data_IF_635774762760
#
_entry.id   IF_635774762760
#
_cell.length_a   1.000
_cell.length_b   1.000
_cell.length_c   1.000
_cell.angle_alpha   90.00
_cell.angle_beta   90.00
_cell.angle_gamma   90.00
#
_symmetry.space_group_name_H-M   'P 1'
#
loop_
_entity.id
_entity.type
_entity.pdbx_description
1 polymer ?
#
# COMPACT_ATOMS: atom_id res chain seq x y z
N UNK A 1 -1.65 8.14 -18.92
CA UNK A 1 -0.06 7.75 -19.25
C UNK A 1 0.01 6.10 -18.53
N UNK A 2 0.50 5.35 -19.86
CA UNK A 2 0.85 4.46 -18.84
C UNK A 2 1.14 4.12 -17.58
N UNK A 3 1.32 3.17 -16.77
CA UNK A 3 2.17 2.62 -16.00
C UNK A 3 3.33 1.92 -16.39
N UNK A 4 4.45 3.19 -15.73
CA UNK A 4 5.78 2.13 -16.21
C UNK A 4 6.20 0.81 -16.13
N UNK A 5 5.42 0.05 -15.25
CA UNK A 5 5.55 -1.21 -14.75
C UNK A 5 4.78 -2.33 -15.25
N UNK A 6 3.91 -1.66 -16.52
CA UNK A 6 3.33 -2.13 -17.50
C UNK A 6 3.69 -2.11 -18.87
N UNK A 7 4.51 -1.04 -19.04
CA UNK A 7 5.34 -0.91 -20.28
C UNK A 7 6.32 -1.74 -20.45
N UNK A 8 6.95 -2.08 -19.53
CA UNK A 8 7.72 -2.83 -19.51
C UNK A 8 7.43 -4.54 -19.05
N UNK A 9 6.48 -4.71 -18.16
CA UNK A 9 6.48 -6.57 -17.55
C UNK A 9 5.56 -6.39 -18.81
N UNK A 10 4.21 -6.44 -19.61
CA UNK A 10 3.46 -6.67 -20.55
C UNK A 10 4.59 -7.80 -21.76
N UNK A 11 5.03 -7.14 -22.07
CA UNK A 11 6.35 -7.89 -22.88
C UNK A 11 8.02 -8.80 -22.43
N UNK A 12 7.79 -8.68 -21.03
CA UNK A 12 8.48 -10.01 -20.00
C UNK A 12 7.59 -10.67 -19.39
N UNK A 13 9.31 -11.98 -19.38
CA UNK A 13 8.43 -13.46 -18.61
C UNK A 13 8.08 -13.50 -17.40
N UNK A 14 8.84 -11.99 -16.83
CA UNK A 14 8.20 -12.28 -15.53
C UNK A 14 6.35 -11.79 -15.59
N UNK A 15 5.66 -11.53 -16.48
CA UNK A 15 4.45 -11.66 -16.22
C UNK A 15 3.84 -12.34 -17.27
N UNK A 16 4.88 -13.64 -17.99
CA UNK A 16 3.70 -14.73 -18.60
C UNK A 16 3.36 -15.49 -18.17
N UNK A 17 1.45 -15.26 -18.17
CA UNK A 17 0.71 -16.15 -17.40
C UNK A 17 1.23 -17.70 -17.32
N UNK A 18 1.30 -18.26 -18.46
CA UNK A 18 2.02 -19.93 -18.09
C UNK A 18 3.27 -20.28 -17.53
N UNK A 19 4.27 -18.88 -17.08
CA UNK A 19 5.17 -19.17 -16.55
C UNK A 19 4.67 -19.13 -14.90
N UNK A 20 3.72 -17.82 -14.70
CA UNK A 20 3.23 -17.75 -13.69
C UNK A 20 2.97 -19.18 -12.88
N UNK A 21 1.58 -19.27 -13.48
CA UNK A 21 1.13 -20.57 -13.22
C UNK A 21 1.90 -21.70 -12.93
N UNK A 22 2.88 -21.77 -12.91
CA UNK A 22 4.14 -22.95 -13.13
C UNK A 22 5.25 -22.77 -12.59
N UNK A 23 4.89 -21.57 -11.36
CA UNK A 23 6.13 -21.28 -10.64
C UNK A 23 7.68 -20.85 -11.07
N UNK A 24 7.59 -20.53 -12.87
CA UNK A 24 8.58 -20.48 -13.85
C UNK A 24 9.33 -21.72 -14.12
N UNK A 25 8.55 -22.77 -13.72
CA UNK A 25 9.61 -23.87 -13.92
C UNK A 25 9.66 -24.48 -15.00
N UNK A 26 11.15 -25.04 -15.75
CA UNK A 26 11.81 -24.69 -16.99
C UNK A 26 12.90 -23.66 -17.16
N UNK A 27 12.76 -22.51 -16.69
CA UNK A 27 13.63 -21.67 -17.06
C UNK A 27 14.68 -21.75 -15.69
N UNK A 28 16.09 -21.02 -15.86
CA UNK A 28 17.25 -21.14 -14.86
C UNK A 28 16.84 -19.99 -13.89
N UNK A 29 17.38 -19.88 -12.87
CA UNK A 29 17.51 -18.87 -12.28
C UNK A 29 18.47 -17.78 -12.47
N UNK A 30 19.58 -17.92 -13.37
CA UNK A 30 20.54 -16.73 -14.23
C UNK A 30 19.64 -15.94 -15.03
N UNK A 31 18.46 -16.96 -15.59
CA UNK A 31 17.48 -16.19 -16.59
C UNK A 31 16.80 -15.03 -15.84
N UNK A 32 16.21 -15.87 -14.63
CA UNK A 32 15.37 -15.07 -14.14
C UNK A 32 16.23 -13.67 -13.71
N UNK A 33 16.85 -14.10 -12.96
CA UNK A 33 18.07 -12.96 -12.09
C UNK A 33 18.43 -11.98 -13.00
N UNK A 34 18.97 -12.05 -14.48
CA UNK A 34 18.96 -11.43 -15.22
C UNK A 34 17.84 -10.89 -15.95
N UNK A 35 16.65 -11.05 -16.04
CA UNK A 35 15.63 -10.20 -16.51
C UNK A 35 15.07 -9.66 -15.21
N UNK A 36 15.35 -9.39 -14.10
CA UNK A 36 15.21 -8.68 -13.03
C UNK A 36 16.24 -7.80 -12.80
N UNK A 37 17.29 -7.69 -13.15
CA UNK A 37 18.16 -6.70 -13.59
C UNK A 37 17.99 -5.73 -14.53
N UNK A 38 17.75 -6.00 -15.59
CA UNK A 38 16.73 -5.58 -16.45
C UNK A 38 15.64 -4.51 -16.44
N UNK A 39 14.64 -4.97 -15.54
CA UNK A 39 13.54 -4.28 -15.21
C UNK A 39 13.90 -3.48 -14.11
N UNK A 40 14.94 -3.51 -13.04
CA UNK A 40 15.66 -2.42 -12.52
C UNK A 40 16.32 -1.28 -13.39
N UNK A 41 16.90 -1.93 -13.99
CA UNK A 41 17.57 -0.75 -14.65
C UNK A 41 16.99 0.06 -15.62
N UNK A 42 15.58 -0.70 -16.27
CA UNK A 42 14.58 0.44 -16.52
C UNK A 42 13.75 0.92 -15.98
N UNK A 43 13.51 0.89 -14.87
CA UNK A 43 12.24 1.24 -13.45
C UNK A 43 13.80 2.81 -12.88
N UNK A 44 14.81 2.23 -13.07
CA UNK A 44 15.79 3.55 -12.86
C UNK A 44 16.11 5.07 -13.79
N UNK A 45 16.22 4.48 -15.13
CA UNK A 45 15.97 4.72 -16.22
C UNK A 45 14.69 6.04 -15.79
N UNK A 46 13.64 5.25 -16.17
CA UNK A 46 12.34 6.12 -16.11
C UNK A 46 11.68 6.95 -14.51
N UNK A 47 12.73 6.63 -13.57
CA UNK A 47 12.19 6.93 -12.22
C UNK A 47 12.17 8.82 -12.09
N UNK A 48 12.57 9.17 -12.97
CA UNK A 48 12.53 11.29 -12.85
C UNK A 48 11.23 11.40 -13.34
N UNK A 49 11.19 10.54 -14.72
CA UNK A 49 9.28 11.14 -14.99
C UNK A 49 8.79 10.22 -14.09
N UNK A 50 8.88 9.22 -13.62
CA UNK A 50 7.59 8.64 -12.57
C UNK A 50 7.15 9.68 -11.42
N UNK A 51 8.44 9.78 -10.90
CA UNK A 51 8.30 11.35 -9.89
C UNK A 51 7.52 12.01 -10.00
N UNK A 52 7.19 12.90 -11.47
CA UNK A 52 6.75 14.07 -11.71
C UNK A 52 5.06 13.50 -12.17
N UNK A 53 4.67 11.91 -12.59
CA UNK A 53 3.73 11.89 -12.79
C UNK A 53 2.92 10.99 -11.24
N UNK A 54 3.69 10.60 -10.48
CA UNK A 54 3.25 10.22 -8.93
C UNK A 54 3.13 11.50 -7.81
N UNK A 55 3.49 12.85 -8.22
CA UNK A 55 3.32 14.05 -7.47
C UNK A 55 2.13 14.02 -7.31
N UNK A 56 0.99 14.09 -6.45
CA UNK A 56 -0.02 14.86 -6.70
C UNK A 56 -0.04 16.02 -5.96
N UNK A 57 -0.62 16.84 -7.21
CA UNK A 57 -0.90 18.02 -6.44
C UNK A 57 -2.38 18.20 -6.37
N UNK A 58 -3.45 18.72 -5.35
CA UNK A 58 -4.43 18.88 -4.60
C UNK A 58 -5.41 17.68 -4.97
N UNK A 59 -5.37 16.43 -5.50
CA UNK A 59 -5.94 15.20 -4.96
C UNK A 59 -5.94 14.24 -3.89
N UNK A 60 -6.68 13.43 -3.30
CA UNK A 60 -6.40 13.06 -1.88
C UNK A 60 -5.87 11.20 -2.18
N UNK A 61 -4.61 11.34 -2.39
CA UNK A 61 -3.80 10.27 -2.44
C UNK A 61 -2.96 9.83 -1.41
N UNK A 62 -2.94 8.71 -1.07
CA UNK A 62 -2.38 7.66 -0.06
C UNK A 62 -0.90 7.04 -0.25
N UNK A 63 -0.16 6.92 0.57
CA UNK A 63 0.74 5.94 0.17
C UNK A 63 0.65 4.54 0.60
N UNK A 64 -0.41 3.81 0.02
CA UNK A 64 0.20 2.48 0.43
C UNK A 64 1.48 1.83 0.93
N UNK A 65 1.41 1.48 1.82
CA UNK A 65 2.68 0.99 2.24
C UNK A 65 1.84 -0.27 2.55
N UNK A 66 2.68 -1.21 3.26
CA UNK A 66 1.91 -2.81 3.92
C UNK A 66 0.59 -3.47 4.30
N UNK A 67 -0.38 -1.76 4.75
CA UNK A 67 -1.78 -1.58 4.84
C UNK A 67 -2.80 -1.46 3.77
N UNK A 68 -2.15 -1.26 2.10
CA UNK A 68 -2.72 -1.84 0.93
C UNK A 68 -2.35 -2.60 0.35
N UNK A 69 -1.64 -3.68 0.92
CA UNK A 69 -0.81 -4.73 0.14
C UNK A 69 -2.03 -5.95 -0.45
N UNK A 70 -3.35 -5.72 0.23
CA UNK A 70 -4.08 -6.21 0.15
C UNK A 70 -5.36 -5.68 -1.27
N UNK A 71 -5.75 -6.38 -2.03
CA UNK A 71 -6.90 -5.79 -3.58
C UNK A 71 -8.44 -5.75 -2.23
N UNK A 72 -8.71 -5.85 -1.75
CA UNK A 72 -9.93 -5.42 -0.64
C UNK A 72 -9.67 -4.52 -0.42
N UNK A 73 -8.63 -4.12 0.64
CA UNK A 73 -8.76 -2.77 1.05
C UNK A 73 -8.02 -1.48 0.48
N UNK A 74 -7.94 -1.78 -0.76
CA UNK A 74 -7.79 -0.93 -1.62
C UNK A 74 -8.84 -0.57 -2.93
N UNK A 75 -9.64 -1.51 -2.74
CA UNK A 75 -10.53 -1.82 -3.61
C UNK A 75 -12.04 -0.64 -2.16
N UNK A 76 -11.88 -0.85 -0.98
CA UNK A 76 -12.35 -0.15 -0.22
C UNK A 76 -11.67 1.14 0.18
N UNK A 77 -10.96 1.37 0.04
CA UNK A 77 -9.85 2.70 -0.27
C UNK A 77 -10.59 3.48 -1.36
N UNK A 78 -10.49 2.93 -2.18
CA UNK A 78 -11.17 3.37 -3.43
C UNK A 78 -12.72 4.27 -3.17
N UNK A 79 -13.06 3.72 -2.21
CA UNK A 79 -14.83 5.06 -1.21
C UNK A 79 -14.23 5.92 -0.96
N UNK A 80 -12.95 6.45 -0.82
CA UNK A 80 -12.53 7.64 -0.49
C UNK A 80 -11.44 8.05 -1.13
N UNK A 81 -10.37 7.28 -1.76
CA UNK A 81 -9.19 8.18 -2.22
C UNK A 81 -9.37 8.18 -3.95
N UNK A 82 -8.95 9.46 -4.40
CA UNK A 82 -8.31 9.10 -5.68
C UNK A 82 -7.86 8.47 -6.51
N UNK A 83 -6.69 8.74 -5.79
CA UNK A 83 -5.33 7.73 -6.16
C UNK A 83 -4.90 6.80 -5.11
N UNK A 84 -3.89 5.94 -5.20
CA UNK A 84 -3.26 5.08 -4.10
C UNK A 84 -2.21 4.72 -4.77
N UNK A 85 -0.83 4.95 -4.26
CA UNK A 85 0.19 5.28 -4.99
C UNK A 85 1.06 3.98 -3.83
N UNK A 86 1.02 2.39 -4.65
CA UNK A 86 1.54 0.81 -4.35
C UNK A 86 2.81 1.13 -4.72
N UNK A 87 3.26 0.30 -3.52
CA UNK A 87 4.59 -0.11 -4.13
C UNK A 87 4.89 -1.42 -5.28
N UNK A 88 5.74 -1.16 -6.16
CA UNK A 88 6.34 -2.59 -7.19
C UNK A 88 6.96 -3.50 -6.69
N UNK A 89 5.69 -4.77 -6.45
CA UNK A 89 6.10 -5.68 -5.76
C UNK A 89 7.15 -6.29 -6.09
N UNK A 90 6.98 -6.66 -7.36
CA UNK A 90 8.31 -7.19 -8.66
C UNK A 90 9.79 -6.10 -7.83
N UNK A 91 9.88 -5.06 -8.10
CA UNK A 91 10.96 -4.20 -8.46
C UNK A 91 11.97 -4.24 -6.87
N UNK A 92 10.91 -4.76 -5.37
CA UNK A 92 11.50 -5.31 -4.37
C UNK A 92 12.13 -6.67 -4.32
N UNK A 93 11.91 -7.23 -5.21
CA UNK A 93 12.66 -8.93 -5.90
C UNK A 93 13.81 -8.19 -6.52
N UNK A 94 14.20 -7.62 -6.96
CA UNK A 94 15.50 -6.86 -7.46
C UNK A 94 17.00 -6.34 -6.80
N UNK A 95 16.27 -6.35 -5.17
CA UNK A 95 17.14 -6.20 -4.44
C UNK A 95 17.93 -7.67 -3.58
N UNK A 96 19.42 -7.74 -4.80
CA UNK A 96 20.01 -8.73 -4.50
C UNK A 96 21.15 -8.89 -3.70
N UNK A 97 21.05 -10.22 -2.86
CA UNK A 97 22.33 -10.11 -1.65
C UNK A 97 23.42 -9.95 -2.10
N UNK A 98 24.15 -8.92 -1.38
CA UNK A 98 25.59 -8.89 -1.52
C UNK A 98 26.27 -9.67 -1.56
N UNK A 99 27.56 -9.66 -1.70
CA UNK A 99 28.87 -10.67 -1.50
C UNK A 99 28.84 -10.82 0.08
N UNK A 100 28.65 -9.71 0.78
CA UNK A 100 28.81 -9.44 2.26
C UNK A 100 27.83 -9.80 2.90
N UNK A 101 26.32 -9.73 2.46
CA UNK A 101 25.22 -10.13 2.79
C UNK A 101 25.41 -11.86 2.79
N UNK A 102 26.01 -12.39 1.75
CA UNK A 102 26.39 -14.20 1.33
C UNK A 102 27.23 -14.40 2.45
N UNK A 103 28.25 -13.73 2.51
CA UNK A 103 29.85 -13.98 3.46
C UNK A 103 28.77 -14.31 4.72
N UNK A 104 28.19 -13.25 5.29
CA UNK A 104 27.58 -13.12 6.62
C UNK A 104 26.80 -14.53 7.13
N UNK A 105 25.56 -14.91 5.59
CA UNK A 105 24.71 -15.89 6.47
C UNK A 105 25.57 -17.15 5.89
N UNK A 106 26.05 -17.31 5.43
CA UNK A 106 27.22 -18.46 5.52
C UNK A 106 28.26 -18.24 7.01
N UNK A 107 28.34 -17.53 7.12
CA UNK A 107 29.18 -17.30 8.62
C UNK A 107 28.01 -17.76 9.66
N UNK A 108 26.70 -17.29 9.76
CA UNK A 108 26.04 -17.47 10.68
C UNK A 108 25.32 -19.26 10.57
N UNK A 109 26.01 -19.67 9.37
CA UNK A 109 25.78 -21.25 8.76
C UNK A 109 24.32 -21.25 8.70
N UNK A 110 24.01 -20.28 7.39
CA UNK A 110 22.89 -20.45 6.68
C UNK A 110 22.73 -21.36 5.52
N UNK A 111 21.82 -22.27 5.05
CA UNK A 111 21.87 -22.95 3.78
C UNK A 111 22.02 -21.70 2.78
N UNK A 112 22.56 -22.11 1.79
CA UNK A 112 22.86 -21.03 0.85
C UNK A 112 21.22 -21.19 0.17
N UNK A 113 20.82 -20.24 -0.57
CA UNK A 113 19.66 -20.32 -0.98
C UNK A 113 19.61 -19.37 -2.49
N UNK A 114 18.74 -20.04 -3.25
CA UNK A 114 19.02 -18.95 -4.87
C UNK A 114 18.48 -18.00 -4.44
N UNK A 115 19.29 -16.99 -5.74
CA UNK A 115 19.12 -15.82 -5.21
C UNK A 115 18.03 -15.49 -5.84
N UNK A 116 17.00 -16.13 -6.36
CA UNK A 116 15.49 -15.60 -6.88
C UNK A 116 14.40 -16.90 -6.17
N UNK A 117 13.84 -16.13 -5.30
CA UNK A 117 12.71 -16.74 -4.83
C UNK A 117 11.57 -16.69 -5.51
N UNK A 118 10.94 -18.29 -6.39
CA UNK A 118 9.90 -18.56 -7.51
C UNK A 118 8.86 -18.30 -6.72
N UNK A 119 8.56 -18.31 -5.66
CA UNK A 119 7.24 -18.17 -5.04
C UNK A 119 7.11 -16.78 -4.75
N UNK A 120 7.73 -15.71 -4.16
CA UNK A 120 8.10 -14.86 -4.24
C UNK A 120 7.63 -14.07 -5.05
N UNK A 121 8.56 -14.27 -5.65
CA UNK A 121 8.18 -13.59 -7.57
C UNK A 121 6.65 -14.23 -8.21
N UNK A 122 6.19 -14.93 -8.46
CA UNK A 122 5.22 -15.51 -8.66
C UNK A 122 4.20 -14.70 -7.95
N UNK A 123 4.26 -14.86 -6.39
CA UNK A 123 3.07 -13.82 -5.90
C UNK A 123 2.97 -12.15 -5.89
N UNK A 124 4.43 -11.61 -6.78
CA UNK A 124 4.52 -10.32 -7.10
C UNK A 124 3.98 -10.24 -8.25
N UNK A 125 3.93 -10.88 -9.21
CA UNK A 125 3.63 -11.00 -10.55
C UNK A 125 2.04 -11.36 -10.28
N UNK A 126 1.26 -12.02 -9.97
CA UNK A 126 0.25 -12.52 -9.54
C UNK A 126 -0.61 -11.48 -9.05
N UNK A 127 -0.02 -10.33 -8.14
CA UNK A 127 -0.48 -9.14 -7.32
C UNK A 127 -0.72 -7.68 -8.56
N UNK A 128 0.73 -8.32 -9.49
CA UNK A 128 0.38 -6.81 -10.53
C UNK A 128 -0.98 -7.23 -11.60
N UNK A 129 -0.98 -8.46 -11.90
CA UNK A 129 -2.21 -9.15 -12.40
C UNK A 129 -3.53 -8.58 -11.46
N UNK A 130 -3.72 -8.60 -11.10
CA UNK A 130 -5.05 -8.11 -10.18
C UNK A 130 -4.86 -7.14 -9.61
N UNK A 131 -3.72 -5.94 -9.73
CA UNK A 131 -3.39 -4.56 -9.71
C UNK A 131 -3.84 -3.57 -11.43
N UNK A 132 -3.76 -4.65 -12.15
CA UNK A 132 -3.72 -4.22 -13.44
C UNK A 132 -5.17 -3.62 -14.15
N UNK A 133 -6.61 -3.56 -13.34
CA UNK A 133 -7.51 -3.15 -13.90
C UNK A 133 -7.66 -1.48 -12.46
N UNK A 134 -7.29 -1.51 -11.78
CA UNK A 134 -6.95 -0.29 -11.11
C UNK A 134 -5.58 0.70 -11.49
N UNK A 135 -5.16 -0.03 -11.44
CA UNK A 135 -3.57 1.09 -12.51
C UNK A 135 -4.56 1.31 -14.20
N UNK A 136 -4.97 0.71 -14.37
CA UNK A 136 -5.66 0.97 -16.01
C UNK A 136 -6.80 1.94 -16.07
N UNK A 137 -7.63 1.96 -14.60
CA UNK A 137 -8.51 2.99 -14.09
C UNK A 137 -7.90 3.93 -13.60
N UNK A 138 -6.82 4.56 -13.58
CA UNK A 138 -5.99 5.81 -13.36
C UNK A 138 -6.25 5.73 -11.42
N UNK A 139 -6.30 4.98 -11.20
CA UNK A 139 -6.67 4.83 -9.54
C UNK A 139 -5.27 4.68 -8.61
N UNK A 140 -4.83 3.07 -9.04
CA UNK A 140 -3.77 2.83 -8.35
C UNK A 140 -2.17 3.25 -9.07
N UNK A 141 -1.28 4.17 -8.79
CA UNK A 141 0.24 4.54 -9.21
C UNK A 141 0.95 3.36 -8.74
N UNK A 142 1.27 2.37 -9.49
CA UNK A 142 2.81 1.49 -8.75
C UNK A 142 4.14 2.60 -9.07
N UNK A 143 5.03 2.77 -7.80
CA UNK A 143 6.12 3.10 -7.41
C UNK A 143 6.91 2.27 -6.51
N UNK A 144 8.51 2.54 -6.76
CA UNK A 144 9.59 1.21 -6.42
C UNK A 144 9.66 2.19 -5.57
N UNK A 145 9.21 1.91 -4.46
CA UNK A 145 9.43 2.74 -2.45
C UNK A 145 10.25 1.87 -1.84
N UNK A 146 10.89 0.71 -2.37
CA UNK A 146 12.19 0.16 -2.23
C UNK A 146 12.96 0.82 -2.18
N UNK A 147 13.30 1.34 -3.62
CA UNK A 147 14.81 2.06 -3.67
C UNK A 147 15.00 3.03 -3.19
N UNK A 148 13.99 4.20 -2.20
CA UNK A 148 14.04 5.34 -2.18
C UNK A 148 14.45 4.74 -0.31
N UNK A 149 14.28 3.71 -0.07
CA UNK A 149 14.48 2.94 1.35
C UNK A 149 16.11 2.44 1.58
N UNK A 150 16.10 1.78 0.28
CA UNK A 150 17.69 1.12 -0.18
C UNK A 150 18.43 1.81 1.04
N UNK A 151 19.88 0.85 1.75
CA UNK A 151 20.53 1.50 2.42
C UNK A 151 21.75 1.36 1.88
N UNK A 152 22.52 2.46 1.72
CA UNK A 152 23.97 2.67 1.27
C UNK A 152 24.69 1.58 1.37
N UNK A 153 25.79 1.37 0.53
CA UNK A 153 26.59 0.13 0.20
C UNK A 153 27.71 0.10 1.64
N UNK A 154 27.79 1.30 2.27
CA UNK A 154 28.82 1.61 3.23
C UNK A 154 28.36 1.23 4.35
N UNK A 155 28.79 0.35 5.32
CA UNK A 155 28.49 -0.42 6.60
C UNK A 155 28.94 0.37 7.62
N UNK A 156 28.22 1.46 8.53
CA UNK A 156 28.28 2.22 9.23
C UNK A 156 28.83 1.46 10.69
N UNK A 157 30.03 1.47 11.22
CA UNK A 157 30.20 1.10 12.70
C UNK A 157 29.99 2.06 13.66
N UNK A 158 29.06 2.32 14.34
CA UNK A 158 28.70 3.01 15.39
C UNK A 158 28.68 2.56 16.41
N UNK A 159 29.53 3.31 17.57
CA UNK A 159 29.54 3.46 19.13
C UNK A 159 29.15 4.42 20.03
N UNK A 160 28.69 3.96 21.30
CA UNK A 160 27.69 4.51 21.92
C UNK A 160 28.49 4.13 23.68
N UNK A 161 28.84 5.43 23.96
CA UNK A 161 29.26 4.94 25.76
C UNK A 161 28.40 4.86 26.70
N UNK A 162 26.82 5.25 26.46
CA UNK A 162 25.45 5.39 27.06
C UNK A 162 24.84 4.12 26.29
N UNK A 163 25.28 3.22 25.70
CA UNK A 163 24.80 2.01 25.06
C UNK A 163 22.98 2.76 24.28
N UNK A 164 23.41 3.35 23.38
CA UNK A 164 22.04 4.20 22.55
C UNK A 164 21.38 4.67 23.09
N UNK A 165 21.17 5.10 24.51
CA UNK A 165 20.07 6.15 25.35
C UNK A 165 19.35 7.16 24.74
N UNK A 166 20.93 8.36 23.82
CA UNK A 166 20.27 9.21 23.06
C UNK A 166 20.16 8.99 21.87
N UNK A 167 19.63 7.96 21.44
CA UNK A 167 19.48 7.80 19.78
C UNK A 167 18.31 7.90 19.77
N UNK A 168 17.49 8.51 20.71
CA UNK A 168 16.33 8.68 20.11
C UNK A 168 15.39 9.99 21.38
N UNK A 169 14.46 10.54 21.31
CA UNK A 169 13.94 11.49 22.10
C UNK A 169 13.33 10.33 23.12
N UNK A 170 13.65 10.68 25.07
CA UNK A 170 13.02 9.46 25.73
C UNK A 170 11.59 9.09 25.56
N UNK A 171 10.57 9.83 25.61
CA UNK A 171 9.21 9.60 25.42
C UNK A 171 9.08 8.82 24.38
N UNK A 172 9.92 8.91 23.17
CA UNK A 172 9.79 7.53 22.45
C UNK A 172 10.49 6.61 22.42
N UNK A 173 11.55 6.58 22.76
CA UNK A 173 12.20 5.14 23.02
C UNK A 173 11.88 4.45 24.23
N UNK A 174 10.78 5.38 25.12
CA UNK A 174 10.30 4.14 26.24
C UNK A 174 8.93 4.14 25.95
N UNK A 175 9.08 4.19 24.50
CA UNK A 175 7.42 2.98 23.89
C UNK A 175 8.37 1.96 23.06
N UNK A 176 9.23 2.42 22.47
CA UNK A 176 10.07 1.02 21.51
C UNK A 176 10.09 0.11 22.85
N UNK A 177 10.62 0.39 24.21
CA UNK A 177 11.16 -0.35 25.07
C UNK A 177 10.28 -1.18 25.97
N UNK A 178 9.04 -0.25 25.78
CA UNK A 178 7.76 -1.26 26.39
C UNK A 178 7.01 -2.34 25.64
N UNK A 179 7.32 -2.09 24.39
CA UNK A 179 6.69 -2.77 23.37
C UNK A 179 7.85 -3.84 22.83
N UNK A 180 8.66 -3.84 22.88
CA UNK A 180 9.93 -4.53 22.64
C UNK A 180 10.03 -6.56 23.36
N UNK A 181 9.93 -7.15 22.40
CA UNK A 181 10.25 -8.49 21.88
C UNK A 181 10.88 -8.71 21.57
N UNK A 182 12.09 -9.87 22.98
CA UNK A 182 13.25 -9.89 22.23
C UNK A 182 13.24 -11.87 22.49
N UNK A 183 14.02 -12.18 21.38
CA UNK A 183 13.83 -13.58 21.71
C UNK A 183 15.51 -14.25 21.36
N UNK A 184 16.01 -15.15 22.19
CA UNK A 184 17.09 -16.25 21.63
C UNK A 184 16.80 -16.39 19.87
N UNK A 185 17.72 -16.95 19.17
CA UNK A 185 17.65 -17.91 17.90
C UNK A 185 18.90 -18.17 17.92
N UNK A 186 18.77 -19.91 17.38
CA UNK A 186 19.34 -20.98 17.03
C UNK A 186 19.60 -21.46 15.72
N UNK A 187 20.36 -21.74 15.39
CA UNK A 187 20.75 -22.78 13.90
C UNK A 187 20.36 -23.95 14.29
N UNK A 188 19.65 -24.43 13.71
CA UNK A 188 19.27 -26.03 13.75
C UNK A 188 19.19 -26.05 12.25
N UNK A 189 20.60 -26.73 11.67
CA UNK A 189 21.03 -27.57 10.55
C UNK A 189 21.02 -26.45 9.28
N UNK A 190 21.32 -25.12 9.24
CA UNK A 190 21.03 -24.25 8.49
C UNK A 190 19.58 -23.02 8.43
N UNK A 191 18.83 -23.59 9.20
CA UNK A 191 17.47 -23.09 9.48
C UNK A 191 17.31 -21.69 10.87
N UNK A 192 17.60 -20.72 10.77
CA UNK A 192 17.67 -19.95 12.26
C UNK A 192 16.50 -20.37 12.89
N UNK A 193 16.08 -20.19 13.87
CA UNK A 193 14.80 -20.69 14.55
C UNK A 193 14.89 -19.62 15.58
N UNK A 194 14.14 -19.01 15.93
CA UNK A 194 13.51 -17.76 16.53
C UNK A 194 12.66 -18.93 17.80
N UNK A 195 12.91 -18.92 18.98
CA UNK A 195 12.80 -19.38 20.02
C UNK A 195 11.57 -18.55 20.80
N UNK A 196 11.13 -19.20 21.92
CA UNK A 196 9.49 -19.01 22.63
C UNK A 196 10.73 -17.89 23.31
N UNK A 197 12.15 -18.06 24.46
CA UNK A 197 11.72 -17.24 25.52
C UNK A 197 13.67 -16.52 25.32
N UNK A 198 13.79 -15.94 25.89
CA UNK A 198 15.34 -15.48 26.00
C UNK A 198 16.04 -15.72 26.88
N UNK A 199 17.14 -16.62 26.54
CA UNK A 199 18.29 -17.18 27.38
C UNK A 199 19.76 -16.56 26.65
N UNK A 200 20.86 -16.58 27.36
CA UNK A 200 22.23 -15.89 27.03
C UNK A 200 22.61 -17.01 25.84
N UNK A 201 22.44 -16.18 24.80
CA UNK A 201 23.02 -17.15 23.40
C UNK A 201 23.92 -15.58 22.71
N UNK A 202 24.76 -16.14 21.66
CA UNK A 202 24.89 -15.32 20.37
C UNK A 202 24.38 -14.75 19.18
N UNK A 203 22.63 -15.27 19.47
CA UNK A 203 22.09 -14.55 18.04
C UNK A 203 21.17 -14.16 19.04
N UNK A 204 20.21 -13.28 18.87
CA UNK A 204 19.02 -12.66 18.76
C UNK A 204 18.00 -11.82 17.86
N UNK A 205 16.54 -12.48 18.19
CA UNK A 205 15.72 -11.60 16.90
C UNK A 205 15.09 -10.32 17.74
N UNK A 206 15.31 -9.43 17.31
CA UNK A 206 14.24 -8.36 18.23
C UNK A 206 13.18 -7.75 17.40
N UNK A 207 12.24 -7.69 17.88
CA UNK A 207 10.75 -7.00 17.24
C UNK A 207 10.40 -6.49 18.37
N UNK A 208 9.03 -6.00 17.40
CA UNK A 208 8.03 -4.71 18.62
C UNK A 208 6.64 -5.84 18.54
N UNK A 209 6.24 -5.46 19.45
CA UNK A 209 4.93 -6.06 19.91
C UNK A 209 3.82 -4.98 18.90
N UNK A 210 2.61 -5.65 17.87
CA UNK A 210 1.97 -4.56 17.25
C UNK A 210 2.88 -4.56 15.66
N UNK A 211 3.94 -5.32 15.48
CA UNK A 211 4.89 -4.92 14.39
C UNK A 211 5.33 -6.78 13.74
N UNK A 212 4.28 -7.73 13.91
CA UNK A 212 4.51 -9.19 13.83
C UNK A 212 5.17 -9.54 12.66
N UNK A 213 4.49 -8.96 11.45
CA UNK A 213 4.99 -9.28 9.85
C UNK A 213 5.75 -7.73 9.58
N UNK A 214 6.00 -6.61 9.88
CA UNK A 214 6.65 -5.71 9.33
C UNK A 214 7.85 -5.39 10.08
N UNK A 215 8.49 -5.31 10.92
CA UNK A 215 10.04 -5.71 11.17
C UNK A 215 10.47 -6.14 12.25
N UNK A 216 11.49 -6.65 12.09
CA UNK A 216 12.21 -7.36 12.86
C UNK A 216 13.86 -7.14 12.36
N UNK A 217 14.29 -7.27 13.27
CA UNK A 217 16.12 -7.33 13.45
C UNK A 217 16.80 -8.51 13.88
N UNK A 218 18.27 -9.03 13.27
CA UNK A 218 18.57 -9.90 14.40
C UNK A 218 19.84 -9.49 14.38
N UNK A 219 20.29 -9.34 15.60
CA UNK A 219 21.81 -9.35 15.85
C UNK A 219 22.95 -10.75 16.20
N UNK A 220 24.29 -10.71 15.84
CA UNK A 220 25.59 -11.61 16.51
C UNK A 220 26.04 -10.97 17.15
N UNK A 221 26.45 -11.72 18.44
CA UNK A 221 27.54 -11.14 19.52
C UNK A 221 28.87 -12.34 19.26
N UNK A 222 29.41 -11.82 18.55
CA UNK A 222 30.70 -12.97 18.37
C UNK A 222 32.06 -12.32 18.88
N UNK A 223 32.96 -12.93 19.17
CA UNK A 223 34.14 -12.21 19.78
C UNK A 223 35.16 -11.95 18.92
N UNK A 224 35.41 -10.60 18.66
CA UNK A 224 36.24 -9.62 17.64
C UNK A 224 37.67 -9.47 18.08
N UNK A 225 38.38 -8.98 17.00
CA UNK A 225 39.79 -9.27 17.06
C UNK A 225 40.38 -7.77 16.26
N UNK A 226 40.57 -6.83 16.35
CA UNK A 226 41.09 -5.67 15.82
C UNK A 226 42.69 -5.81 15.36
N UNK A 227 43.11 -6.29 14.06
CA UNK A 227 44.51 -6.07 13.92
C UNK A 227 45.20 -5.07 12.67
N UNK A 228 45.39 -4.23 13.26
CA UNK A 228 46.34 -2.70 12.74
C UNK A 228 46.70 -3.01 10.77
N UNK A 229 46.49 -2.44 10.12
CA UNK A 229 47.18 -2.91 8.87
C UNK A 229 48.03 -1.59 8.12
N UNK A 230 48.68 -1.54 7.34
CA UNK A 230 50.05 -1.26 6.59
C UNK A 230 49.60 0.28 6.68
N UNK A 231 48.03 0.53 6.95
CA UNK A 231 47.76 1.82 6.29
C UNK A 231 47.17 2.65 7.80
N UNK A 232 47.50 4.08 7.93
CA UNK A 232 47.09 4.52 9.20
C UNK A 232 45.22 4.56 9.16
N UNK A 233 44.79 4.54 10.34
CA UNK A 233 43.58 4.35 10.03
C UNK A 233 42.59 3.82 9.31
N UNK A 234 43.55 2.20 9.04
CA UNK A 234 42.77 0.95 8.53
C UNK A 234 43.03 0.40 9.38
N UNK A 235 41.87 -0.68 10.11
CA UNK A 235 42.12 -1.69 10.93
C UNK A 235 41.09 -3.22 9.89
N UNK A 236 41.46 -4.28 9.95
CA UNK A 236 41.27 -5.66 10.02
C UNK A 236 40.48 -6.03 11.38
N UNK A 237 39.20 -6.48 10.55
CA UNK A 237 38.03 -6.67 11.68
C UNK A 237 37.84 -7.92 11.75
N UNK A 238 37.75 -8.86 12.55
CA UNK A 238 37.98 -10.88 12.63
C UNK A 238 37.42 -10.98 13.53
N UNK A 239 36.02 -11.28 13.45
CA UNK A 239 34.97 -12.04 13.95
C UNK A 239 35.05 -13.47 14.11
N UNK A 240 35.26 -14.01 15.30
CA UNK A 240 35.57 -15.63 15.24
C UNK A 240 33.95 -16.73 15.48
N UNK A 241 33.96 -17.54 15.12
CA UNK A 241 32.49 -18.57 15.73
C UNK A 241 32.93 -18.42 16.93
N UNK A 242 32.06 -18.64 17.84
CA UNK A 242 32.26 -19.01 19.30
C UNK A 242 30.53 -19.96 19.59
N UNK A 243 30.31 -21.30 20.22
CA UNK A 243 29.49 -21.82 20.90
C UNK A 243 29.97 -21.47 22.64
N UNK A 244 30.48 -20.99 23.06
CA UNK A 244 30.27 -20.99 24.34
C UNK A 244 29.59 -19.16 24.57
N UNK A 245 28.43 -19.30 25.06
CA UNK A 245 27.49 -18.28 25.63
C UNK A 245 28.38 -16.93 26.46
N UNK A 246 27.90 -15.88 25.86
CA UNK A 246 28.73 -14.51 26.83
C UNK A 246 28.46 -14.90 28.10
N UNK A 247 28.51 -14.25 29.41
CA UNK A 247 28.63 -13.99 30.54
C UNK A 247 27.56 -12.98 30.30
N UNK A 248 26.60 -13.67 31.31
CA UNK A 248 25.19 -12.61 31.76
C UNK A 248 25.27 -11.27 31.69
N UNK A 249 26.29 -10.26 32.13
CA UNK A 249 26.46 -9.32 32.58
C UNK A 249 26.06 -8.48 30.87
N UNK A 250 27.49 -9.26 30.51
CA UNK A 250 27.47 -8.97 29.04
C UNK A 250 26.63 -9.30 27.93
N UNK A 251 26.05 -10.20 28.20
CA UNK A 251 24.43 -10.22 27.14
C UNK A 251 23.22 -9.67 27.55
N UNK A 252 23.44 -9.11 28.58
CA UNK A 252 22.38 -8.27 29.11
C UNK A 252 22.59 -7.02 28.61
N UNK A 253 23.84 -6.64 28.95
CA UNK A 253 24.46 -5.09 28.44
C UNK A 253 24.61 -4.92 26.72
N UNK A 254 24.43 -6.49 26.12
CA UNK A 254 24.27 -6.04 24.35
C UNK A 254 23.03 -5.86 24.38
N UNK A 255 22.00 -6.89 24.58
CA UNK A 255 21.00 -7.01 24.31
C UNK A 255 19.81 -5.58 24.64
N UNK A 256 20.65 -5.25 25.98
CA UNK A 256 19.88 -3.58 26.18
C UNK A 256 20.84 -2.62 24.69
N UNK A 257 21.90 -2.66 24.18
CA UNK A 257 22.48 -2.02 23.21
C UNK A 257 21.49 -2.14 21.93
N UNK A 258 21.61 -3.35 21.66
CA UNK A 258 21.02 -4.20 20.52
C UNK A 258 19.22 -3.65 20.11
N UNK A 259 18.77 -3.65 21.46
CA UNK A 259 17.24 -2.59 21.26
C UNK A 259 16.87 -1.65 21.10
N UNK A 260 17.67 -0.55 21.41
CA UNK A 260 18.23 0.65 21.42
C UNK A 260 18.48 0.88 20.08
N UNK A 261 19.68 0.40 19.50
CA UNK A 261 19.66 0.09 17.94
C UNK A 261 18.85 -0.15 16.89
N UNK A 262 17.82 -0.81 17.29
CA UNK A 262 16.35 -1.30 16.93
C UNK A 262 15.66 -0.24 16.93
N UNK A 263 15.64 -0.06 17.34
CA UNK A 263 14.45 1.18 18.11
C UNK A 263 14.95 2.61 17.19
N UNK A 264 16.37 2.54 16.97
CA UNK A 264 16.73 3.59 16.32
C UNK A 264 16.52 3.50 14.68
N UNK A 265 16.61 2.05 13.98
CA UNK A 265 16.98 1.69 13.05
C UNK A 265 15.16 1.33 12.34
N UNK A 266 14.72 1.65 13.45
CA UNK A 266 13.01 1.27 12.63
C UNK A 266 12.45 2.72 12.73
N UNK A 267 12.63 3.91 13.64
CA UNK A 267 12.54 4.63 13.35
C UNK A 267 13.18 5.80 12.45
N UNK A 268 14.67 5.67 11.86
CA UNK A 268 15.00 6.39 11.12
C UNK A 268 14.23 5.54 9.93
N UNK A 269 13.74 4.41 9.31
CA UNK A 269 12.72 4.06 8.30
C UNK A 269 11.37 4.00 8.26
N UNK A 270 10.90 4.51 9.40
CA UNK A 270 9.27 5.15 9.44
C UNK A 270 9.69 6.63 8.60
N UNK A 271 10.68 6.55 9.52
CA UNK A 271 11.18 8.82 9.43
C UNK A 271 11.01 9.01 7.58
N UNK A 272 11.99 7.74 6.95
CA UNK A 272 12.11 8.00 5.49
C UNK A 272 10.81 8.03 4.46
N UNK A 273 9.99 6.36 4.96
CA UNK A 273 8.78 6.36 4.60
C UNK A 273 7.61 7.51 4.64
N UNK A 274 7.64 8.55 5.63
CA UNK A 274 7.06 9.54 5.99
C UNK A 274 7.15 10.55 5.05
N UNK A 275 8.73 10.85 5.03
CA UNK A 275 9.53 12.14 4.21
C UNK A 275 8.94 11.78 2.54
N UNK A 276 9.65 10.28 2.47
CA UNK A 276 8.71 10.23 0.82
C UNK A 276 7.46 10.34 0.55
N UNK A 277 6.17 10.05 1.60
CA UNK A 277 5.08 10.66 1.66
C UNK A 277 4.63 11.73 1.38
N UNK A 278 5.35 12.52 1.65
CA UNK A 278 5.10 14.11 1.81
C UNK A 278 6.05 14.63 1.02
N UNK A 279 7.09 13.90 0.02
CA UNK A 279 8.10 14.47 -0.61
C UNK A 279 6.77 14.20 -2.10
N UNK A 280 5.99 12.97 -2.39
CA UNK A 280 5.35 12.35 -3.02
C UNK A 280 3.46 13.59 -3.05
N UNK A 281 3.57 14.40 -2.08
CA UNK A 281 2.51 14.85 -1.64
C UNK A 281 1.13 14.02 -1.44
N UNK A 282 1.28 12.86 -0.69
CA UNK A 282 0.45 11.71 -0.62
C UNK A 282 0.43 11.92 0.82
N UNK A 283 -0.95 11.24 1.61
CA UNK A 283 -0.92 11.01 2.60
C UNK A 283 -0.01 9.54 3.31
N UNK A 284 0.45 9.65 4.44
CA UNK A 284 1.02 8.30 4.90
C UNK A 284 -0.20 7.30 5.83
N UNK A 285 -0.21 5.95 5.39
CA UNK A 285 -1.01 5.05 6.17
C UNK A 285 0.21 4.24 6.60
N UNK A 286 -0.04 3.90 7.95
CA UNK A 286 0.25 2.23 8.51
C UNK A 286 -0.90 1.04 9.07
N UNK A 287 -0.75 -0.05 8.81
CA UNK A 287 -1.83 -0.88 9.83
C UNK A 287 -1.32 -1.59 10.71
N UNK A 288 0.14 -1.20 10.97
CA UNK A 288 0.85 -1.45 12.77
C UNK A 288 0.42 -0.62 13.49
N UNK A 289 -0.11 -1.31 14.52
CA UNK A 289 -0.52 -0.43 15.69
C UNK A 289 0.40 0.16 16.49
N UNK A 290 1.54 -0.66 16.38
CA UNK A 290 2.71 0.36 17.03
C UNK A 290 3.12 1.58 16.12
N UNK A 291 3.17 1.40 15.00
CA UNK A 291 3.95 2.77 14.07
C UNK A 291 2.26 3.98 14.38
N UNK A 292 1.13 3.28 13.87
CA UNK A 292 -0.04 4.47 14.19
C UNK A 292 -0.06 5.48 15.86
N UNK A 293 0.51 4.39 16.77
CA UNK A 293 0.57 5.08 18.03
C UNK A 293 1.67 6.00 18.12
N UNK A 294 2.81 5.52 17.42
CA UNK A 294 3.72 6.79 17.34
C UNK A 294 3.83 7.70 16.57
N UNK A 295 3.01 7.48 15.53
CA UNK A 295 2.79 8.87 14.54
C UNK A 295 1.73 9.86 15.84
N UNK A 296 0.99 9.24 15.98
CA UNK A 296 -0.09 9.94 16.98
C UNK A 296 0.62 10.94 18.18
N UNK A 297 1.57 10.55 18.65
CA UNK A 297 2.75 11.13 19.97
C UNK A 297 3.15 12.44 18.96
N UNK A 298 3.28 13.07 18.23
CA UNK A 298 3.69 13.78 17.46
C UNK A 298 3.59 14.61 16.73
N UNK A 299 1.86 14.42 16.67
CA UNK A 299 1.02 15.36 15.85
C UNK A 299 0.48 15.83 16.03
N UNK A 300 0.44 17.35 17.00
CA UNK A 300 -0.72 17.99 16.80
C UNK A 300 -1.68 18.61 16.25
N UNK A 301 -1.68 17.92 15.42
CA UNK A 301 -2.61 18.42 14.26
C UNK A 301 -3.56 17.26 13.35
N UNK A 302 -4.67 17.04 13.56
CA UNK A 302 -5.82 16.40 13.32
C UNK A 302 -5.92 16.68 11.81
N UNK A 303 -5.10 16.03 10.51
CA UNK A 303 -5.25 16.19 8.99
C UNK A 303 -6.70 15.27 9.33
N UNK A 304 -7.71 16.20 7.96
CA UNK A 304 -8.91 15.81 7.89
C UNK A 304 -9.28 14.93 6.95
N UNK A 305 -8.07 14.81 6.16
CA UNK A 305 -8.03 13.44 5.12
C UNK A 305 -7.45 12.27 5.57
N UNK A 306 -6.74 12.14 6.61
CA UNK A 306 -5.99 10.81 7.27
C UNK A 306 -7.21 10.21 7.76
N UNK A 307 -7.58 10.98 8.95
CA UNK A 307 -9.00 11.00 9.85
C UNK A 307 -9.82 10.35 8.80
N UNK A 308 -10.69 10.83 8.07
CA UNK A 308 -11.44 10.10 7.22
C UNK A 308 -10.84 9.28 6.61
N UNK A 309 -10.20 8.77 5.97
CA UNK A 309 -9.60 7.57 5.44
C UNK A 309 -9.11 6.42 6.28
N UNK A 310 -8.96 6.35 7.98
CA UNK A 310 -8.96 5.77 8.48
C UNK A 310 -10.50 4.66 9.09
N UNK A 311 -11.27 6.36 9.09
CA UNK A 311 -12.51 5.67 9.61
C UNK A 311 -13.24 5.17 8.28
N UNK A 312 -13.06 5.19 6.89
CA UNK A 312 -13.71 4.53 5.77
C UNK A 312 -13.10 3.28 5.56
N UNK A 313 -11.59 3.30 6.31
CA UNK A 313 -10.75 1.19 6.25
C UNK A 313 -11.99 0.63 7.08
N UNK A 314 -12.83 1.35 8.18
CA UNK A 314 -13.33 0.54 9.05
C UNK A 314 -14.89 0.33 8.72
N UNK A 315 -15.04 0.71 7.97
CA UNK A 315 -16.52 0.52 7.62
C UNK A 315 -16.86 -0.37 6.99
N UNK A 316 -18.09 -1.41 7.25
CA UNK A 316 -18.00 -2.58 6.76
C UNK A 316 -18.86 -2.75 5.54
N UNK A 317 -18.40 -2.80 4.16
CA UNK A 317 -19.16 -2.81 3.21
C UNK A 317 -18.93 -4.10 2.32
N UNK A 318 -20.06 -5.05 2.49
CA UNK A 318 -19.75 -6.19 2.64
C UNK A 318 -19.58 -6.77 0.95
N UNK A 319 -20.38 -5.65 -0.38
CA UNK A 319 -20.74 -5.83 -1.61
C UNK A 319 -19.73 -5.88 -2.00
N UNK A 320 -18.74 -4.89 -1.65
CA UNK A 320 -16.92 -4.45 -1.84
C UNK A 320 -16.17 -5.67 -2.24
N UNK A 321 -16.11 -6.43 -1.90
CA UNK A 321 -15.60 -7.89 -2.17
C UNK A 321 -15.75 -8.44 -3.04
N UNK A 322 -17.31 -8.37 -3.78
CA UNK A 322 -18.03 -9.08 -4.61
C UNK A 322 -17.92 -8.06 -5.80
N UNK A 323 -17.58 -6.93 -6.36
CA UNK A 323 -17.35 -6.57 -7.20
C UNK A 323 -16.17 -6.42 -7.82
N UNK A 324 -16.21 -6.81 -9.13
CA UNK A 324 -14.59 -6.80 -9.48
C UNK A 324 -13.93 -4.91 -9.73
N UNK A 325 -12.75 -5.29 -9.88
CA UNK A 325 -11.70 -3.93 -10.19
C UNK A 325 -11.85 -2.90 -11.07
N UNK A 326 -12.03 -3.98 -12.27
CA UNK A 326 -12.49 -3.18 -13.67
C UNK A 326 -13.80 -2.67 -13.37
N UNK A 327 -14.97 -3.34 -12.75
CA UNK A 327 -16.58 -2.87 -12.72
C UNK A 327 -16.29 -1.43 -11.52
N UNK A 328 -15.72 -0.93 -10.61
CA UNK A 328 -15.31 -0.20 -9.60
C UNK A 328 -14.53 0.90 -10.60
N UNK A 329 -13.87 0.23 -11.20
CA UNK A 329 -12.90 1.47 -11.73
C UNK A 329 -13.80 2.33 -13.01
N UNK A 330 -15.03 1.49 -13.69
CA UNK A 330 -15.49 1.91 -14.85
C UNK A 330 -16.62 2.40 -14.11
N UNK A 331 -16.75 2.78 -13.03
CA UNK A 331 -17.67 3.24 -12.49
C UNK A 331 -17.31 4.63 -11.87
N UNK A 332 -16.14 4.77 -11.51
CA UNK A 332 -15.34 6.13 -10.83
C UNK A 332 -15.04 6.81 -12.29
N UNK A 333 -14.74 6.42 -13.41
CA UNK A 333 -14.59 6.90 -14.22
C UNK A 333 -15.42 7.55 -15.24
N UNK A 334 -16.69 6.69 -15.03
CA UNK A 334 -18.30 7.04 -15.57
C UNK A 334 -18.63 7.79 -15.02
N UNK A 335 -19.21 8.27 -13.95
CA UNK A 335 -19.77 8.80 -12.96
C UNK A 335 -19.34 9.40 -11.62
N UNK A 336 -17.89 10.00 -12.29
CA UNK A 336 -17.13 10.53 -11.54
C UNK A 336 -17.64 12.53 -10.58
N UNK A 337 -18.79 13.07 -10.87
CA UNK A 337 -19.07 13.45 -10.03
C UNK A 337 -20.44 13.17 -9.05
N UNK A 338 -21.00 12.17 -9.60
CA UNK A 338 -21.53 11.63 -8.17
C UNK A 338 -20.02 10.60 -7.37
N UNK A 339 -19.38 10.47 -7.61
CA UNK A 339 -18.14 9.81 -6.97
C UNK A 339 -17.69 11.42 -5.72
N UNK A 340 -17.06 12.51 -6.10
CA UNK A 340 -16.96 13.40 -6.00
C UNK A 340 -18.24 13.54 -4.61
N UNK A 341 -19.48 13.59 -5.34
CA UNK A 341 -20.33 13.60 -3.86
C UNK A 341 -20.60 12.87 -3.01
N UNK A 342 -20.78 11.66 -3.45
CA UNK A 342 -20.30 10.89 -2.27
C UNK A 342 -19.20 11.12 -1.69
N UNK A 343 -18.31 11.47 -1.87
CA UNK A 343 -16.68 11.32 -0.67
C UNK A 343 -16.90 13.07 0.24
N UNK A 344 -17.92 13.92 -0.21
CA UNK A 344 -18.36 15.14 0.30
C UNK A 344 -19.32 14.71 1.41
N UNK A 345 -20.40 14.10 1.56
CA UNK A 345 -20.92 13.61 2.31
C UNK A 345 -20.59 12.31 3.26
N UNK A 346 -19.45 11.49 2.87
CA UNK A 346 -18.78 10.90 3.80
C UNK A 346 -17.82 11.50 4.76
N UNK A 347 -17.12 12.30 3.82
CA UNK A 347 -16.18 13.32 5.08
C UNK A 347 -17.48 13.97 5.82
N UNK A 348 -18.30 14.46 5.20
CA UNK A 348 -19.37 15.40 6.11
C UNK A 348 -20.36 14.52 7.31
N UNK A 349 -20.48 12.98 7.23
CA UNK A 349 -20.64 12.37 8.06
C UNK A 349 -19.61 12.16 8.97
N UNK A 350 -18.22 11.44 9.14
CA UNK A 350 -17.19 11.36 9.85
C UNK A 350 -16.64 12.46 10.32
N UNK A 351 -17.49 13.83 10.29
CA UNK A 351 -16.29 15.13 10.57
C UNK A 351 -16.71 15.12 12.47
N UNK A 352 -17.57 14.33 12.78
CA UNK A 352 -17.92 14.18 14.18
C UNK A 352 -16.47 13.25 15.14
N UNK A 353 -16.54 11.93 14.65
CA UNK A 353 -15.23 11.09 14.62
C UNK A 353 -13.83 11.79 14.49
N UNK A 354 -13.41 12.84 14.28
CA UNK A 354 -12.38 13.16 14.77
C UNK A 354 -11.80 14.20 15.02
N UNK A 355 -12.85 14.47 16.24
CA UNK A 355 -12.29 15.09 17.77
C UNK A 355 -12.51 13.99 18.93
N UNK A 356 -13.03 12.74 18.52
CA UNK A 356 -13.78 11.87 19.80
C UNK A 356 -12.33 10.78 19.80
N UNK A 357 -12.63 11.12 21.20
CA UNK A 357 -10.86 10.40 21.93
C UNK A 357 -11.27 8.77 22.22
N UNK A 358 -12.81 8.48 22.09
CA UNK A 358 -13.31 7.66 22.51
C UNK A 358 -13.92 6.28 21.43
N UNK A 359 -12.85 5.04 21.26
CA UNK A 359 -13.01 4.25 20.14
C UNK A 359 -14.47 3.62 20.04
N UNK A 360 -15.25 3.71 21.41
CA UNK A 360 -16.91 2.94 21.01
C UNK A 360 -17.43 4.74 20.45
N UNK A 361 -17.44 5.88 20.71
CA UNK A 361 -18.01 6.63 19.86
C UNK A 361 -17.86 6.90 18.51
N UNK A 362 -16.19 6.68 18.33
CA UNK A 362 -16.01 6.55 16.87
C UNK A 362 -16.58 5.36 16.25
N UNK A 363 -16.62 4.46 16.51
CA UNK A 363 -17.16 3.41 16.14
C UNK A 363 -18.93 3.35 15.64
N UNK A 364 -19.32 4.30 17.07
CA UNK A 364 -21.12 4.19 16.65
C UNK A 364 -20.50 5.60 15.61
N UNK A 365 -20.30 6.84 15.28
CA UNK A 365 -20.63 7.66 14.29
C UNK A 365 -20.30 6.71 13.08
N UNK A 366 -19.45 6.70 12.72
CA UNK A 366 -18.83 5.34 11.67
C UNK A 366 -20.44 3.94 11.35
N UNK A 367 -20.83 3.45 12.22
CA UNK A 367 -22.08 2.86 12.25
C UNK A 367 -23.19 3.85 11.80
N UNK A 368 -23.12 4.50 12.33
CA UNK A 368 -24.22 5.82 11.71
C UNK A 368 -24.27 6.24 10.51
N UNK A 369 -22.99 6.51 10.17
CA UNK A 369 -22.91 6.95 8.97
C UNK A 369 -23.02 6.42 7.73
N UNK A 370 -22.44 4.86 8.03
CA UNK A 370 -22.79 3.37 7.45
C UNK A 370 -24.25 3.57 6.96
N UNK A 371 -24.81 3.19 8.19
CA UNK A 371 -26.29 2.96 7.90
C UNK A 371 -26.99 4.43 7.29
N UNK A 372 -26.93 5.39 7.09
CA UNK A 372 -27.51 6.69 6.93
C UNK A 372 -26.96 6.63 4.92
N UNK A 373 -25.71 6.45 4.51
CA UNK A 373 -24.68 6.27 3.24
C UNK A 373 -25.67 4.99 2.97
N UNK A 374 -25.38 3.71 3.24
CA UNK A 374 -25.85 2.44 2.56
C UNK A 374 -26.99 1.79 2.85
N UNK A 375 -27.94 2.20 3.66
CA UNK A 375 -29.35 1.83 3.81
C UNK A 375 -30.40 3.07 3.46
N UNK A 376 -30.31 4.03 4.31
CA UNK A 376 -31.15 4.98 4.73
C UNK A 376 -31.26 5.93 2.70
N UNK A 377 -29.95 6.69 2.53
CA UNK A 377 -30.14 7.10 0.93
C UNK A 377 -30.01 6.27 -0.11
N UNK A 378 -29.31 4.99 0.27
CA UNK A 378 -29.38 4.28 -1.33
C UNK A 378 -30.86 3.80 -1.15
N UNK A 379 -31.37 3.59 -0.32
CA UNK A 379 -33.17 3.07 -0.62
C UNK A 379 -33.75 3.89 -1.08
N UNK A 380 -33.41 5.19 -1.15
CA UNK A 380 -34.32 6.75 -1.74
C UNK A 380 -33.69 6.28 -2.98
N UNK A 381 -32.79 5.54 -3.24
CA UNK A 381 -32.24 6.33 -4.93
C UNK A 381 -33.36 4.87 -5.81
N UNK A 382 -33.30 3.62 -5.25
CA UNK A 382 -34.12 2.94 -6.18
C UNK A 382 -35.42 2.91 -6.70
N UNK A 383 -36.55 3.89 -5.54
CA UNK A 383 -37.57 4.27 -5.76
C UNK A 383 -37.45 5.36 -6.96
N UNK A 384 -36.42 6.13 -7.30
CA UNK A 384 -35.80 7.35 -7.79
C UNK A 384 -35.46 6.69 -9.49
N UNK A 385 -34.61 5.78 -9.84
CA UNK A 385 -34.32 5.08 -10.57
C UNK A 385 -35.74 4.51 -11.39
N UNK A 386 -36.59 3.29 -10.60
CA UNK A 386 -37.55 2.75 -11.03
C UNK A 386 -38.87 3.96 -11.15
N UNK A 387 -38.51 5.08 -10.66
CA UNK A 387 -39.14 6.59 -11.47
C UNK A 387 -38.89 6.49 -12.76
N UNK A 388 -37.79 6.62 -12.95
CA UNK A 388 -36.86 7.19 -14.14
C UNK A 388 -37.42 6.25 -14.96
N UNK A 389 -37.14 4.91 -14.58
CA UNK A 389 -37.57 3.54 -15.67
C UNK A 389 -39.00 3.76 -16.29
N UNK A 390 -39.99 4.09 -15.15
CA UNK A 390 -41.40 4.03 -15.24
C UNK A 390 -41.74 5.30 -15.68
N UNK A 391 -41.48 6.75 -15.70
CA UNK A 391 -41.29 7.47 -16.67
C UNK A 391 -41.21 7.41 -18.12
N UNK A 392 -39.85 6.26 -18.35
CA UNK A 392 -39.58 5.92 -19.70
C UNK A 392 -40.71 4.83 -20.05
N UNK A 393 -41.47 4.17 -19.22
CA UNK A 393 -42.57 3.71 -20.18
C UNK A 393 -44.07 3.98 -19.97
N UNK A 394 -43.79 5.14 -19.26
CA UNK A 394 -45.50 6.15 -19.26
C UNK A 394 -45.39 7.10 -20.65
N UNK A 395 -43.88 7.53 -21.03
CA UNK A 395 -43.73 8.37 -22.50
C UNK A 395 -43.66 7.55 -23.85
N UNK A 396 -43.16 6.50 -23.23
CA UNK A 396 -42.52 6.00 -24.62
C UNK A 396 -43.97 4.94 -25.05
N UNK A 397 -44.88 5.71 -25.17
CA UNK A 397 -46.55 5.92 -25.28
C UNK A 397 -46.83 5.72 -27.10
N UNK A 398 -46.01 6.70 -27.51
CA UNK A 398 -45.98 7.18 -29.15
C UNK A 398 -44.66 6.79 -30.17
N UNK A 399 -44.71 6.24 -31.02
CA UNK A 399 -43.89 6.35 -32.08
C UNK A 399 -42.53 5.37 -31.81
N UNK A 400 -42.10 4.10 -32.56
CA UNK A 400 -41.68 3.78 -32.63
C UNK A 400 -41.40 3.69 -34.87
N UNK A 401 -40.46 4.49 -35.16
CA UNK A 401 -40.09 4.32 -36.63
C UNK A 401 -39.22 4.85 -37.06
N UNK A 402 -38.12 3.95 -37.25
CA UNK A 402 -36.99 3.82 -38.17
C UNK A 402 -35.86 4.74 -37.62
N UNK A 403 -34.74 3.88 -37.08
CA UNK A 403 -33.12 4.76 -37.28
C UNK A 403 -32.37 4.04 -38.01
N UNK A 404 -32.22 4.31 -39.58
CA UNK A 404 -31.58 4.01 -40.71
C UNK A 404 -30.35 4.89 -40.54
N UNK A 405 -29.47 4.62 -41.07
CA UNK A 405 -27.29 4.93 -41.17
C UNK A 405 -28.00 6.37 -41.99
N UNK A 406 -27.52 7.55 -41.23
CA UNK A 406 -27.24 8.77 -41.74
C UNK A 406 -26.11 8.72 -43.16
N UNK A 407 -26.23 8.94 -44.25
CA UNK A 407 -25.69 10.19 -44.95
C UNK A 407 -26.24 10.90 -45.70
N UNK A 408 -25.65 12.35 -46.22
CA UNK A 408 -26.00 12.88 -47.18
C UNK A 408 -26.00 14.59 -46.79
N UNK A 409 -25.07 15.12 -47.67
CA UNK A 409 -24.78 16.58 -47.50
C UNK A 409 -25.68 17.97 -48.00
N UNK A 410 -25.63 18.79 -47.38
CA UNK A 410 -26.00 20.14 -48.44
C UNK A 410 -27.78 20.86 -48.41
N UNK A 411 -27.55 22.03 -48.18
CA UNK A 411 -28.52 22.74 -48.12
C UNK A 411 -29.91 23.35 -47.26
N UNK A 412 -29.85 24.25 -47.00
CA UNK A 412 -30.87 25.30 -46.65
C UNK A 412 -32.18 24.82 -46.46
N UNK A 413 -32.54 24.76 -44.84
CA UNK A 413 -33.95 25.17 -44.28
C UNK A 413 -35.42 23.94 -44.60
N UNK A 414 -36.20 23.88 -43.10
CA UNK A 414 -36.87 24.43 -43.10
C UNK A 414 -37.07 24.18 -41.08
N UNK A 415 -37.27 25.54 -40.55
CA UNK A 415 -38.10 25.81 -39.20
C UNK A 415 -39.34 25.25 -39.40
N UNK A 416 -40.11 23.86 -38.78
CA UNK A 416 -41.68 23.97 -38.09
C UNK A 416 -41.73 22.79 -37.32
N UNK A 417 -41.22 22.25 -36.78
CA UNK A 417 -41.89 21.47 -35.53
C UNK A 417 -41.35 21.82 -34.36
N UNK A 418 -41.14 22.19 -33.49
CA UNK A 418 -41.42 22.77 -32.27
C UNK A 418 -42.30 22.57 -31.91
N UNK A 419 -42.60 21.82 -30.71
CA UNK A 419 -42.59 22.32 -29.42
C UNK A 419 -42.93 20.76 -28.47
N UNK A 420 -42.20 19.73 -28.28
CA UNK A 420 -42.42 18.50 -27.34
C UNK A 420 -41.52 17.48 -27.12
N UNK A 421 -40.10 17.66 -28.02
CA UNK A 421 -38.81 17.31 -27.61
C UNK A 421 -37.61 17.96 -26.58
N UNK A 422 -38.00 19.36 -26.76
CA UNK A 422 -37.46 20.29 -25.27
C UNK A 422 -37.86 19.86 -23.73
N UNK A 423 -38.97 19.79 -23.56
CA UNK A 423 -39.49 19.38 -22.41
C UNK A 423 -38.59 18.11 -21.80
N UNK A 424 -39.00 17.05 -22.64
CA UNK A 424 -38.06 15.79 -22.50
C UNK A 424 -36.94 15.36 -22.31
N UNK A 425 -36.17 15.75 -23.14
CA UNK A 425 -34.41 16.33 -22.86
C UNK A 425 -34.13 17.03 -22.10
N UNK A 426 -34.81 18.38 -21.57
CA UNK A 426 -34.83 18.87 -20.12
C UNK A 426 -35.10 18.31 -19.01
N UNK A 427 -35.85 17.76 -19.17
CA UNK A 427 -36.52 16.58 -17.90
C UNK A 427 -35.65 15.78 -17.46
N UNK A 428 -35.25 14.98 -18.95
CA UNK A 428 -34.11 13.74 -18.61
C UNK A 428 -32.83 14.49 -17.88
N UNK A 429 -32.14 15.43 -18.39
CA UNK A 429 -30.85 16.17 -18.23
C UNK A 429 -31.37 16.76 -16.57
N UNK A 430 -32.48 17.24 -16.48
CA UNK A 430 -32.38 17.63 -14.86
C UNK A 430 -32.92 16.45 -13.89
N UNK A 431 -33.69 15.60 -14.13
CA UNK A 431 -33.64 14.32 -13.69
C UNK A 431 -32.57 13.37 -13.48
N UNK A 432 -31.84 13.37 -14.83
CA UNK A 432 -30.40 12.72 -14.74
C UNK A 432 -29.26 13.51 -13.82
N UNK A 433 -29.43 14.67 -13.95
CA UNK A 433 -28.83 15.15 -13.15
C UNK A 433 -29.08 15.15 -11.03
N UNK A 434 -30.46 15.26 -11.12
CA UNK A 434 -30.66 14.73 -9.91
C UNK A 434 -30.62 13.37 -9.41
N UNK A 435 -30.50 12.35 -9.50
CA UNK A 435 -29.99 11.23 -9.57
C UNK A 435 -28.82 10.94 -9.52
N UNK A 436 -28.08 11.32 -10.31
CA UNK A 436 -26.47 11.77 -10.10
C UNK A 436 -26.03 12.45 -8.94
N UNK A 437 -26.49 13.52 -8.71
CA UNK A 437 -26.23 14.46 -8.07
C UNK A 437 -26.52 13.90 -6.12
N UNK A 438 -27.57 12.93 -6.43
CA UNK A 438 -27.57 12.07 -5.40
C UNK A 438 -26.30 11.10 -4.39
N UNK A 439 -25.56 11.61 -3.58
CA UNK A 439 -24.58 11.47 -3.14
C UNK A 439 -24.20 9.74 -3.02
N UNK A 440 -25.33 8.83 -2.85
CA UNK A 440 -25.29 7.32 -3.18
C UNK A 440 -25.51 7.02 -4.05
N UNK A 441 -25.59 7.36 -5.16
CA UNK A 441 -25.76 7.32 -6.65
C UNK A 441 -24.39 6.34 -6.93
N UNK A 442 -23.50 6.77 -6.36
CA UNK A 442 -22.06 5.83 -6.63
C UNK A 442 -22.12 4.32 -6.25
N UNK A 443 -22.13 4.30 -4.98
CA UNK A 443 -22.72 3.35 -3.84
C UNK A 443 -23.69 2.01 -4.93
N UNK A 444 -24.53 2.63 -4.88
CA UNK A 444 -26.28 2.03 -6.06
C UNK A 444 -25.81 1.17 -7.05
N UNK A 445 -25.10 1.67 -7.80
CA UNK A 445 -24.11 1.62 -9.00
C UNK A 445 -23.24 -0.09 -8.72
N UNK A 446 -22.02 0.46 -7.75
CA UNK A 446 -21.27 -0.86 -6.99
C UNK A 446 -22.36 -1.87 -7.05
N UNK A 447 -23.18 -1.50 -6.10
CA UNK A 447 -23.91 -2.97 -5.48
C UNK A 447 -24.58 -3.15 -6.31
N UNK A 448 -25.27 -2.48 -7.20
CA UNK A 448 -25.62 -3.43 -8.51
C UNK A 448 -25.05 -4.24 -9.35
N UNK A 449 -23.78 -4.12 -9.32
CA UNK A 449 -23.04 -5.10 -10.14
C UNK A 449 -22.25 -5.74 -9.28
N UNK A 450 -22.68 -6.14 -7.67
CA UNK A 450 -21.84 -6.98 -6.76
C UNK A 450 -23.27 -8.10 -7.66
N UNK A 451 -24.29 -7.57 -7.64
CA UNK A 451 -25.34 -9.20 -7.42
C UNK A 451 -25.87 -9.66 -8.70
N UNK A 452 -24.26 -9.46 -9.83
CA UNK A 452 -24.55 -10.16 -10.90
C UNK A 452 -23.34 -11.09 -10.70
#
# INVERSE_FOLDING_TARGET
>A
MGSYAYDYLNDSLLLDSTLVTRLYSGLSDAVLEQELIKYREYCLKVLPEIRDVVKSQGVVSCLATDTLSHTSHLKQAALYLEEAVVADPVFELTDFRTQATEALASFIGMASTPKVDRHKLTKAAVRLIELRPLVAGGYVKLYPVTFELERDTEVQLLYSDVGFEDCLPPNILEQYKASVDVRSVQNDNGRMLVMRDLYPCRNISIHFQGMESGFAMGYLLNPTEFEPTDKENLFTFIQKKSSVPPSKADFDAWVYQSVNQTARNHYIDLSKRVALSEYLGCMFGTEHPFESNLLNMNVGSTDIQANTLNCALQMDVPFMEQVSSADLMSIRNNDGEAFQSFRAELEKGLREARNETDPSRVKAIIEDTQHELFEVQMHQIAPQVKQLKRTHFAEAGIAVAGLGFSIVTGGASLIATGVAGLNALKSHHDYKSKVTANPSHFLWNVKQKAKK
#
